data_IF_421337859950
#
_entry.id   IF_421337859950
#
_cell.length_a   1.000
_cell.length_b   1.000
_cell.length_c   1.000
_cell.angle_alpha   90.00
_cell.angle_beta   90.00
_cell.angle_gamma   90.00
#
_symmetry.space_group_name_H-M   'P 1'
#
loop_
_entity.id
_entity.type
_entity.pdbx_description
1 polymer ?
#
# COMPACT_ATOMS: atom_id res chain seq x y z
N UNK A 1 -26.39 -29.66 43.22
CA UNK A 1 -26.67 -28.90 42.30
C UNK A 1 -25.68 -28.30 41.73
N UNK A 2 -25.20 -28.85 40.41
CA UNK A 2 -24.03 -28.06 39.40
C UNK A 2 -24.76 -27.49 38.77
N UNK A 3 -24.43 -25.80 38.58
CA UNK A 3 -24.89 -24.80 37.98
C UNK A 3 -23.32 -24.61 36.62
N UNK A 4 -24.03 -25.30 35.36
CA UNK A 4 -22.99 -25.28 34.35
C UNK A 4 -23.17 -23.80 33.63
N UNK A 5 -22.14 -22.58 33.99
CA UNK A 5 -21.92 -21.33 33.60
C UNK A 5 -21.43 -21.78 31.97
N UNK A 6 -22.07 -21.46 31.03
CA UNK A 6 -21.83 -21.73 29.51
C UNK A 6 -21.32 -19.94 29.41
N UNK A 7 -20.02 -19.70 29.48
CA UNK A 7 -19.80 -18.41 28.64
C UNK A 7 -19.39 -18.68 27.40
N UNK A 8 -20.51 -17.72 26.65
CA UNK A 8 -20.70 -17.73 25.73
C UNK A 8 -19.73 -16.35 24.88
N UNK A 9 -18.51 -16.88 24.59
CA UNK A 9 -17.48 -16.06 23.92
C UNK A 9 -17.97 -14.83 22.34
N UNK A 10 -18.30 -13.84 22.96
CA UNK A 10 -18.41 -13.14 21.86
C UNK A 10 -17.37 -12.49 21.35
N UNK A 11 -17.36 -13.26 20.21
CA UNK A 11 -16.06 -12.62 19.09
C UNK A 11 -16.95 -11.36 18.70
N UNK A 12 -16.65 -10.41 18.90
CA UNK A 12 -16.47 -9.17 18.53
C UNK A 12 -15.78 -8.91 17.20
N UNK A 13 -15.99 -8.30 15.87
CA UNK A 13 -15.29 -8.57 14.83
C UNK A 13 -14.62 -7.30 14.88
N UNK A 14 -13.03 -7.49 15.11
CA UNK A 14 -12.17 -6.45 15.04
C UNK A 14 -12.46 -5.75 13.85
N UNK A 15 -12.85 -4.37 13.79
CA UNK A 15 -13.08 -3.71 12.34
C UNK A 15 -11.12 -3.42 12.17
N UNK A 16 -10.80 -4.54 11.07
CA UNK A 16 -9.58 -4.04 10.59
C UNK A 16 -8.91 -2.64 10.29
N UNK A 17 -8.33 -1.51 10.56
CA UNK A 17 -7.82 -0.02 10.00
C UNK A 17 -7.75 -0.24 8.45
N UNK A 18 -8.26 0.60 7.71
CA UNK A 18 -8.94 0.52 6.31
C UNK A 18 -7.27 2.30 6.00
N UNK A 19 -6.41 1.78 4.93
CA UNK A 19 -5.66 2.91 4.67
C UNK A 19 -5.74 2.96 2.80
N UNK A 20 -6.24 3.76 2.52
CA UNK A 20 -6.71 4.59 1.42
C UNK A 20 -5.87 5.33 0.69
N UNK A 21 -4.91 5.37 -0.25
CA UNK A 21 -3.90 5.89 -0.98
C UNK A 21 -3.72 6.06 -2.03
N UNK A 22 -3.37 7.32 -2.67
CA UNK A 22 -3.43 7.75 -3.93
C UNK A 22 -1.33 8.19 -4.12
N UNK A 23 -1.17 8.09 -5.44
CA UNK A 23 0.55 8.27 -5.73
C UNK A 23 0.70 8.65 -7.20
N UNK A 24 1.81 8.90 -7.29
CA UNK A 24 2.79 8.96 -8.79
C UNK A 24 3.76 8.31 -8.97
N UNK A 25 3.67 7.05 -9.90
CA UNK A 25 5.15 6.87 -10.15
C UNK A 25 5.48 7.04 -11.01
N UNK A 26 6.68 6.46 -11.50
CA UNK A 26 7.56 6.90 -12.91
C UNK A 26 8.05 8.07 -12.99
N UNK A 27 9.54 8.45 -14.18
CA UNK A 27 10.33 9.55 -13.65
C UNK A 27 9.81 11.16 -14.49
N UNK A 28 8.81 10.81 -15.29
CA UNK A 28 7.49 12.25 -15.46
C UNK A 28 6.57 11.86 -14.22
N UNK A 29 6.36 11.39 -13.49
CA UNK A 29 5.02 11.09 -12.32
C UNK A 29 3.90 10.47 -13.27
N UNK A 30 4.46 9.45 -14.68
CA UNK A 30 3.40 9.14 -15.91
C UNK A 30 2.72 8.49 -15.26
N UNK A 31 2.42 7.43 -13.96
CA UNK A 31 1.53 6.46 -13.53
C UNK A 31 0.80 7.00 -12.51
N UNK A 32 -0.31 7.34 -12.49
CA UNK A 32 -0.97 7.04 -11.28
C UNK A 32 -1.22 6.02 -10.35
N UNK A 33 -1.73 6.13 -8.80
CA UNK A 33 -0.81 4.92 -8.33
C UNK A 33 -2.45 5.21 -7.21
N UNK A 34 -3.24 3.88 -7.14
CA UNK A 34 -4.33 3.81 -6.17
C UNK A 34 -4.26 2.53 -5.32
N UNK A 35 -4.57 2.41 -4.07
CA UNK A 35 -4.38 1.21 -3.39
C UNK A 35 -5.69 1.58 -2.23
N UNK A 36 -6.40 0.42 -1.66
CA UNK A 36 -6.94 0.62 -0.63
C UNK A 36 -6.78 -0.95 0.43
N UNK A 37 -5.75 -0.52 1.54
CA UNK A 37 -5.11 -1.34 2.29
C UNK A 37 -5.84 -1.63 3.67
N UNK A 38 -5.63 -3.36 4.08
CA UNK A 38 -6.37 -3.38 5.02
C UNK A 38 -5.37 -3.68 6.51
N UNK A 39 -5.32 -3.78 7.20
CA UNK A 39 -4.57 -3.56 7.99
C UNK A 39 -4.67 -5.10 8.60
N UNK A 40 -3.29 -5.43 8.73
CA UNK A 40 -2.95 -7.05 9.19
C UNK A 40 -2.91 -7.77 10.52
N UNK A 41 -2.71 -7.03 11.22
CA UNK A 41 -3.21 -7.14 12.72
C UNK A 41 -3.43 -5.78 13.63
N UNK A 42 -4.00 -6.07 14.20
CA UNK A 42 -4.15 -4.33 15.17
C UNK A 42 -2.62 -4.17 15.76
N UNK A 43 -2.09 -2.90 15.29
CA UNK A 43 -0.81 -2.56 15.22
C UNK A 43 -0.82 -1.76 16.74
N UNK A 44 0.39 -1.13 17.42
CA UNK A 44 0.50 -0.41 18.16
C UNK A 44 0.23 0.93 17.08
N UNK A 45 0.10 2.14 18.04
CA UNK A 45 -0.15 3.97 17.12
C UNK A 45 1.69 4.03 16.58
N UNK A 46 2.65 3.09 16.99
CA UNK A 46 3.64 3.55 16.65
C UNK A 46 4.06 2.78 15.50
N UNK A 47 3.34 1.55 14.94
CA UNK A 47 3.82 1.02 14.11
C UNK A 47 2.61 -0.20 13.56
N UNK A 48 1.96 0.02 12.14
CA UNK A 48 1.32 -0.57 11.62
C UNK A 48 1.16 -0.55 10.50
N UNK A 49 0.83 -2.16 10.10
CA UNK A 49 0.91 -2.93 9.33
C UNK A 49 -0.34 -3.00 8.36
N UNK A 50 -0.04 -2.58 6.78
CA UNK A 50 -1.32 -2.70 6.10
C UNK A 50 -0.70 -3.38 5.04
N UNK A 51 -1.48 -4.49 4.10
CA UNK A 51 -1.79 -4.82 2.81
C UNK A 51 -3.13 -4.55 2.20
N UNK A 52 -2.58 -5.05 0.20
CA UNK A 52 -3.62 -4.97 -0.34
C UNK A 52 -3.36 -4.58 -1.69
N UNK A 53 -4.71 -4.75 -2.43
CA UNK A 53 -4.34 -4.48 -4.00
C UNK A 53 -3.65 -3.27 -4.36
N UNK A 54 -3.14 -3.03 -5.51
CA UNK A 54 -2.52 -1.46 -6.17
C UNK A 54 -2.64 -1.39 -7.44
N UNK A 55 -3.29 -0.77 -7.84
CA UNK A 55 -3.33 -0.42 -9.85
C UNK A 55 -2.63 1.02 -9.81
N UNK A 56 -2.16 0.80 -10.87
CA UNK A 56 -1.86 1.99 -11.86
C UNK A 56 -2.63 1.90 -12.75
N UNK A 57 -2.89 3.50 -13.23
CA UNK A 57 -3.11 3.86 -14.53
C UNK A 57 -2.28 4.51 -15.04
N UNK A 58 -1.62 4.65 -16.62
CA UNK A 58 -0.84 5.14 -17.19
C UNK A 58 -1.60 6.76 -17.32
N UNK A 59 -1.09 7.75 -17.31
CA UNK A 59 -1.73 9.24 -17.52
C UNK A 59 -1.80 9.60 -18.95
N UNK A 60 -0.75 9.31 -19.74
CA UNK A 60 -0.47 9.66 -20.96
C UNK A 60 -1.48 8.45 -22.44
N UNK A 61 -1.84 9.19 -23.13
CA UNK A 61 -2.70 8.40 -24.76
C UNK A 61 -1.81 6.96 -24.70
N UNK A 62 -2.11 5.76 -24.68
CA UNK A 62 -1.62 4.89 -25.06
C UNK A 62 -1.67 4.53 -26.24
N UNK A 63 -0.80 4.38 -26.83
CA UNK A 63 -0.78 3.48 -28.80
C UNK A 63 -1.70 2.29 -28.92
N UNK A 64 -2.24 1.85 -29.77
CA UNK A 64 -2.03 0.14 -29.86
C UNK A 64 -1.37 -0.59 -29.43
N UNK A 65 -1.60 -1.30 -28.55
CA UNK A 65 -1.01 -2.67 -27.81
C UNK A 65 -0.09 -2.51 -26.36
N UNK A 66 -0.42 -0.65 -26.09
CA UNK A 66 0.35 -0.25 -25.21
C UNK A 66 -0.41 -0.99 -23.78
N UNK A 67 0.52 -0.92 -22.32
CA UNK A 67 -0.46 -1.56 -21.15
C UNK A 67 -0.76 -0.13 -20.64
N UNK A 68 -2.12 0.53 -20.51
CA UNK A 68 -3.05 2.01 -19.95
C UNK A 68 -3.49 1.45 -18.57
N UNK A 69 -3.15 0.15 -17.76
CA UNK A 69 -3.22 -0.03 -16.81
C UNK A 69 -2.47 -1.44 -15.82
N UNK A 70 -1.64 -1.00 -14.86
CA UNK A 70 -1.40 -2.31 -14.35
C UNK A 70 -1.67 -2.85 -12.99
N UNK A 71 -2.06 -4.10 -12.36
CA UNK A 71 -2.12 -4.61 -11.37
C UNK A 71 -1.04 -5.10 -10.70
N UNK A 72 -1.04 -4.94 -9.06
CA UNK A 72 0.21 -5.40 -8.23
C UNK A 72 -0.51 -5.49 -7.01
N UNK A 73 0.10 -5.49 -6.19
CA UNK A 73 -0.43 -5.68 -4.31
C UNK A 73 0.51 -4.36 -3.76
N UNK A 74 0.53 -3.96 -2.61
CA UNK A 74 1.23 -2.97 -1.46
C UNK A 74 0.95 -3.86 -0.32
N UNK A 75 2.62 -3.74 0.33
CA UNK A 75 2.70 -3.83 2.10
C UNK A 75 3.45 -2.90 2.20
N UNK A 76 2.93 -2.36 3.40
CA UNK A 76 2.93 -0.99 4.18
C UNK A 76 3.28 -0.94 5.65
N UNK A 77 4.37 -0.42 5.91
CA UNK A 77 4.16 -0.63 7.19
C UNK A 77 4.46 0.93 7.58
N UNK A 78 3.57 1.09 8.04
CA UNK A 78 3.24 2.88 8.56
C UNK A 78 4.07 3.03 10.04
N UNK A 79 5.22 4.00 10.27
CA UNK A 79 6.05 4.21 11.09
C UNK A 79 5.28 5.30 11.60
N UNK A 80 4.40 5.75 13.01
CA UNK A 80 4.31 6.80 13.30
C UNK A 80 2.91 7.17 12.22
N UNK A 81 3.13 8.89 12.10
CA UNK A 81 2.19 9.40 11.48
C UNK A 81 2.02 9.55 10.09
N UNK A 82 3.34 9.59 9.12
CA UNK A 82 3.79 9.70 8.01
C UNK A 82 4.96 9.14 7.45
N UNK A 83 5.82 8.32 8.28
CA UNK A 83 6.86 7.51 7.51
C UNK A 83 6.14 5.86 7.02
N UNK A 84 6.69 5.52 6.15
CA UNK A 84 6.86 4.16 5.80
C UNK A 84 7.97 3.71 5.31
N UNK A 85 7.76 1.92 5.34
CA UNK A 85 8.34 1.21 4.44
C UNK A 85 7.54 0.46 4.07
N UNK A 86 7.51 0.29 2.73
CA UNK A 86 6.95 -0.54 2.04
C UNK A 86 7.68 -1.32 0.83
N UNK A 87 6.92 -2.62 0.25
CA UNK A 87 7.38 -3.28 -0.68
C UNK A 87 5.87 -3.45 -1.76
N UNK A 88 6.13 -3.31 -3.18
CA UNK A 88 5.40 -3.20 -4.23
C UNK A 88 5.12 -4.26 -5.21
N UNK A 89 4.51 -5.00 -5.48
CA UNK A 89 4.82 -6.14 -6.50
C UNK A 89 4.09 -5.72 -7.90
N UNK A 90 4.75 -5.42 -8.99
CA UNK A 90 3.92 -4.82 -10.10
C UNK A 90 4.50 -5.84 -11.37
N UNK A 91 3.41 -6.46 -11.94
CA UNK A 91 4.03 -7.45 -13.04
C UNK A 91 4.97 -8.50 -12.51
N UNK A 92 4.73 -8.73 -11.18
CA UNK A 92 5.95 -10.05 -10.95
C UNK A 92 7.25 -9.69 -10.71
N UNK A 93 7.48 -8.22 -10.40
CA UNK A 93 8.76 -7.79 -10.32
C UNK A 93 8.32 -6.97 -8.31
N UNK A 94 9.68 -7.38 -7.80
CA UNK A 94 9.13 -6.57 -6.30
C UNK A 94 10.38 -5.78 -6.10
N UNK A 95 9.58 -4.63 -5.82
CA UNK A 95 10.52 -3.26 -5.42
C UNK A 95 9.98 -2.78 -4.11
N UNK A 96 11.32 -2.49 -3.06
CA UNK A 96 11.31 -1.66 -1.63
C UNK A 96 11.45 -0.44 -1.70
N UNK A 97 10.70 -0.27 -1.29
CA UNK A 97 10.74 1.73 -1.11
C UNK A 97 10.66 2.25 0.85
N UNK A 98 11.28 3.27 1.07
CA UNK A 98 11.26 3.87 2.25
C UNK A 98 10.68 5.65 2.21
N UNK A 99 9.64 6.33 2.35
CA UNK A 99 9.44 7.67 2.06
C UNK A 99 8.46 8.26 3.55
N UNK A 100 8.01 9.68 3.21
CA UNK A 100 6.94 10.12 4.12
C UNK A 100 5.72 10.09 3.16
N UNK A 101 4.56 9.67 3.61
CA UNK A 101 2.91 9.98 2.96
C UNK A 101 2.92 11.38 2.73
N UNK A 102 3.49 11.69 1.90
CA UNK A 102 3.60 13.47 0.93
C UNK A 102 2.81 13.37 -0.26
N UNK A 103 1.96 14.43 -0.82
CA UNK A 103 1.96 14.86 -2.39
C UNK A 103 3.35 15.16 -3.01
N UNK A 104 4.22 15.98 -2.09
CA UNK A 104 5.46 16.73 -2.57
C UNK A 104 6.93 15.83 -2.44
N UNK A 105 6.94 15.14 -1.38
CA UNK A 105 8.13 14.66 -1.13
C UNK A 105 8.51 13.07 -2.39
N UNK A 106 9.23 12.94 -2.90
CA UNK A 106 9.47 11.82 -3.40
C UNK A 106 10.58 10.89 -2.68
N UNK A 107 10.04 9.57 -2.72
CA UNK A 107 10.90 8.40 -2.52
C UNK A 107 10.99 7.78 -3.98
N UNK A 108 11.98 6.71 -3.55
CA UNK A 108 12.46 5.84 -5.11
C UNK A 108 12.02 4.42 -4.69
N UNK A 109 11.44 3.68 -5.37
CA UNK A 109 11.57 2.60 -5.44
C UNK A 109 12.71 1.56 -5.77
N UNK A 110 13.39 0.98 -5.53
CA UNK A 110 14.17 -0.51 -6.44
C UNK A 110 13.61 -0.97 -5.97
N UNK A 111 13.73 -1.39 -7.67
CA UNK A 111 13.05 -2.32 -8.48
C UNK A 111 14.24 -3.42 -9.29
N UNK A 112 14.99 -4.35 -8.18
CA UNK A 112 15.48 -5.13 -9.17
C UNK A 112 16.56 -4.78 -10.16
N UNK A 113 17.03 -5.15 -11.38
CA UNK A 113 17.94 -4.46 -12.07
C UNK A 113 17.06 -2.57 -13.16
N UNK A 114 16.16 -2.62 -12.87
CA UNK A 114 15.62 -1.60 -13.42
C UNK A 114 16.05 0.10 -12.39
N UNK A 115 16.66 -0.21 -11.33
CA UNK A 115 16.90 1.31 -10.95
C UNK A 115 15.82 1.49 -9.67
N UNK A 116 16.25 3.18 -9.95
CA UNK A 116 15.49 3.66 -8.63
C UNK A 116 14.10 4.69 -9.68
N UNK A 117 13.19 4.22 -8.78
CA UNK A 117 12.08 4.80 -9.98
C UNK A 117 11.15 5.86 -8.79
N UNK A 118 11.10 6.97 -9.22
CA UNK A 118 10.36 7.36 -8.25
C UNK A 118 9.06 7.10 -7.38
N UNK A 119 8.53 7.46 -6.91
CA UNK A 119 7.51 7.06 -6.11
C UNK A 119 7.47 8.16 -4.97
N UNK A 120 5.63 8.69 -5.25
CA UNK A 120 4.92 9.45 -4.13
C UNK A 120 3.64 9.13 -3.75
N UNK A 121 3.17 8.86 -2.37
CA UNK A 121 2.37 7.89 -1.66
C UNK A 121 1.95 8.78 -1.00
N UNK A 122 0.34 9.15 -0.85
CA UNK A 122 -0.49 10.35 0.28
C UNK A 122 -1.42 9.49 0.64
N UNK A 123 -1.88 9.49 1.64
CA UNK A 123 -3.49 9.26 2.42
C UNK A 123 -4.25 10.08 1.41
N UNK A 124 -5.21 9.64 1.30
CA UNK A 124 -6.64 10.39 0.58
C UNK A 124 -7.58 10.85 1.47
#
# INVERSE_FOLDING_TARGET
MHRFLLLGFLMLPTQAGALDLAGRYGFAGEWEVSATLIEAAPGSWRSRDFSGPLRMKHLAMCGPGEVSEKSGALKLSRLGRTRYSASLTLGGEECSVSGTLSQDEVAFARCGAQGQIPLRLWVK
#
